data_IF_063778587720
#
_entry.id   IF_063778587720
#
_cell.length_a   1.000
_cell.length_b   1.000
_cell.length_c   1.000
_cell.angle_alpha   90.00
_cell.angle_beta   90.00
_cell.angle_gamma   90.00
#
_symmetry.space_group_name_H-M   'P 1'
#
loop_
_entity.id
_entity.type
_entity.pdbx_description
1 polymer ?
#
# COMPACT_ATOMS: atom_id res chain seq x y z
N UNK A 1 19.66 6.05 17.84
CA UNK A 1 18.31 4.93 17.68
C UNK A 1 19.36 3.92 17.59
N UNK A 2 18.13 2.26 16.96
CA UNK A 2 19.49 1.83 16.92
C UNK A 2 19.32 1.21 15.64
N UNK A 3 19.00 1.75 14.55
CA UNK A 3 19.22 1.84 13.48
C UNK A 3 18.86 0.53 12.68
N UNK A 4 17.76 0.22 12.74
CA UNK A 4 17.39 -1.01 12.69
C UNK A 4 16.16 -1.08 11.00
N UNK A 5 16.16 -2.11 9.94
CA UNK A 5 15.39 -1.99 8.88
C UNK A 5 14.11 -1.98 9.36
N UNK A 6 13.39 -0.94 8.38
CA UNK A 6 11.71 -1.07 8.55
C UNK A 6 11.08 -1.03 7.10
N UNK A 7 10.23 -1.38 6.65
CA UNK A 7 9.61 -1.51 5.45
C UNK A 7 8.47 -2.91 5.47
N UNK A 8 8.14 -3.68 4.19
CA UNK A 8 7.33 -4.24 3.99
C UNK A 8 7.78 -5.14 2.78
N UNK A 9 8.07 -6.53 2.93
CA UNK A 9 8.32 -7.31 2.02
C UNK A 9 7.61 -9.19 1.62
N UNK A 10 6.49 -8.31 2.11
CA UNK A 10 4.78 -9.13 1.52
C UNK A 10 4.75 -8.49 0.44
N UNK A 11 4.38 -9.19 -0.75
CA UNK A 11 3.27 -8.61 -1.31
C UNK A 11 1.50 -8.54 -0.92
N UNK A 12 1.11 -7.29 -0.73
CA UNK A 12 0.42 -7.14 -0.07
C UNK A 12 -0.80 -7.54 -1.21
N UNK A 13 -0.71 -7.52 -2.59
CA UNK A 13 -2.06 -7.61 -3.51
C UNK A 13 -2.52 -9.10 -3.57
N UNK A 14 -1.77 -10.15 -2.92
CA UNK A 14 -2.06 -11.42 -2.96
C UNK A 14 -2.72 -11.61 -1.92
N UNK A 15 -3.24 -10.76 -0.60
CA UNK A 15 -4.01 -10.96 0.69
C UNK A 15 -5.26 -9.71 0.11
N UNK A 16 -4.93 -8.59 -0.78
CA UNK A 16 -5.87 -8.03 -0.54
C UNK A 16 -7.28 -8.18 -0.80
N UNK A 17 -8.15 -7.28 0.37
CA UNK A 17 -9.32 -7.81 0.18
C UNK A 17 -10.01 -6.58 -0.79
N UNK A 18 -11.08 -7.30 -1.55
CA UNK A 18 -11.91 -6.92 -2.66
C UNK A 18 -12.01 -5.11 -2.86
N UNK A 19 -12.71 -4.93 -1.55
CA UNK A 19 -13.15 -3.66 -1.18
C UNK A 19 -11.63 -2.50 -1.01
N UNK A 20 -10.65 -2.91 -1.07
CA UNK A 20 -9.45 -2.58 -0.99
C UNK A 20 -8.75 -2.66 -2.09
N UNK A 21 -8.89 -3.38 -3.05
CA UNK A 21 -8.32 -3.05 -4.30
C UNK A 21 -7.91 -2.34 -5.59
N UNK A 22 -7.54 -1.74 -6.21
CA UNK A 22 -6.97 -0.22 -6.68
C UNK A 22 -7.04 -1.14 -8.26
N UNK A 23 -8.48 0.10 -8.53
CA UNK A 23 -8.55 -0.84 -10.10
C UNK A 23 -6.93 -1.15 -11.16
N UNK A 24 -7.43 -2.09 -11.46
CA UNK A 24 -6.67 -2.74 -12.33
C UNK A 24 -5.45 -3.85 -11.42
N UNK A 25 -6.21 -3.99 -10.25
CA UNK A 25 -5.43 -5.08 -9.21
C UNK A 25 -4.14 -5.02 -9.26
N UNK A 26 -3.17 -3.98 -9.27
CA UNK A 26 -1.61 -3.90 -8.80
C UNK A 26 -1.44 -3.47 -7.22
N UNK A 27 -2.36 -2.94 -6.64
CA UNK A 27 -2.26 -2.04 -5.47
C UNK A 27 -3.38 -2.31 -4.36
N UNK A 28 -2.92 -2.68 -3.22
CA UNK A 28 -4.28 -2.91 -2.01
C UNK A 28 -4.14 -0.99 -1.30
N UNK A 29 -5.51 -0.57 -1.60
CA UNK A 29 -5.23 -0.09 -0.80
C UNK A 29 -5.28 0.72 0.46
N UNK A 30 -4.88 1.30 1.26
CA UNK A 30 -5.63 1.61 2.71
C UNK A 30 -7.39 1.68 3.05
N UNK A 31 -7.75 1.80 4.47
CA UNK A 31 -8.80 1.39 4.35
C UNK A 31 -9.83 3.23 4.53
N UNK A 32 -8.44 3.96 4.85
CA UNK A 32 -9.17 5.23 4.62
C UNK A 32 -9.18 5.84 3.09
N UNK A 33 -8.46 5.31 2.26
CA UNK A 33 -8.26 6.04 0.96
C UNK A 33 -9.82 5.14 0.13
N UNK A 34 -9.80 3.70 0.50
CA UNK A 34 -11.15 3.23 0.02
C UNK A 34 -12.81 3.63 0.60
N UNK A 35 -12.16 4.18 1.51
CA UNK A 35 -13.91 4.40 2.68
C UNK A 35 -13.94 6.06 2.88
N UNK A 36 -12.97 6.40 3.12
CA UNK A 36 -12.87 8.03 3.43
C UNK A 36 -13.08 8.10 5.06
N UNK A 37 -13.34 7.07 5.80
CA UNK A 37 -14.85 7.56 6.53
C UNK A 37 -13.50 8.67 8.12
N UNK A 38 -14.02 9.04 8.60
CA UNK A 38 -13.10 9.79 10.08
C UNK A 38 -12.75 8.72 10.74
N UNK A 39 -12.68 7.06 10.73
CA UNK A 39 -13.00 6.36 12.09
C UNK A 39 -11.37 5.57 11.23
N UNK A 40 -11.10 5.37 9.69
CA UNK A 40 -10.15 5.11 8.99
C UNK A 40 -9.17 6.10 8.94
N UNK A 41 -9.72 7.46 8.79
CA UNK A 41 -8.53 8.62 8.50
C UNK A 41 -8.09 9.00 9.50
N UNK A 42 -8.49 8.51 10.88
CA UNK A 42 -8.01 9.07 12.30
C UNK A 42 -8.05 11.00 12.13
N UNK A 43 -9.94 11.07 11.85
CA UNK A 43 -10.15 12.70 11.59
C UNK A 43 -11.51 12.81 12.49
N UNK A 44 -11.35 14.40 12.85
CA UNK A 44 -12.03 15.04 13.66
C UNK A 44 -12.51 14.60 15.02
N UNK A 45 -13.62 13.54 15.73
CA UNK A 45 -13.56 12.79 16.65
C UNK A 45 -12.46 11.82 16.67
N UNK A 46 -12.14 10.83 15.36
CA UNK A 46 -10.86 10.01 15.55
C UNK A 46 -9.38 10.86 15.76
N UNK A 47 -9.68 12.00 15.71
CA UNK A 47 -8.22 12.76 15.66
C UNK A 47 -6.87 12.85 16.88
N UNK A 48 -7.36 11.96 17.58
CA UNK A 48 -6.32 11.44 18.78
C UNK A 48 -5.68 9.79 18.55
N UNK A 49 -4.66 9.67 19.08
CA UNK A 49 -4.43 8.12 19.24
C UNK A 49 -5.13 7.54 20.18
N UNK A 50 -5.83 8.01 21.05
CA UNK A 50 -7.26 7.11 22.33
C UNK A 50 -8.05 7.06 21.72
N UNK A 51 -8.73 7.86 20.79
CA UNK A 51 -9.74 7.50 20.00
C UNK A 51 -10.19 6.77 18.43
N UNK A 52 -8.58 7.05 17.76
CA UNK A 52 -8.87 5.90 16.61
C UNK A 52 -7.99 4.91 17.00
N UNK A 53 -8.74 3.74 16.98
CA UNK A 53 -8.49 2.68 17.25
C UNK A 53 -7.85 1.66 15.71
N UNK A 54 -6.92 0.52 16.49
CA UNK A 54 -6.74 -0.07 15.10
C UNK A 54 -7.95 -1.09 14.45
N UNK A 55 -8.36 -1.41 13.35
CA UNK A 55 -9.34 -1.53 12.65
C UNK A 55 -9.28 -3.48 12.27
N UNK A 56 -10.09 -3.69 11.57
CA UNK A 56 -9.49 -5.36 11.03
C UNK A 56 -8.69 -4.92 9.69
N UNK A 57 -8.82 -3.83 8.73
CA UNK A 57 -8.20 -3.28 7.57
C UNK A 57 -6.45 -3.01 8.15
N UNK A 58 -6.61 -2.24 9.15
CA UNK A 58 -5.05 -1.68 9.74
C UNK A 58 -4.21 -3.46 10.03
N UNK A 59 -4.84 -4.02 10.88
CA UNK A 59 -4.53 -5.38 11.37
C UNK A 59 -4.21 -6.49 10.34
N UNK A 60 -4.81 -6.06 9.27
CA UNK A 60 -4.42 -6.98 8.12
C UNK A 60 -3.28 -6.71 7.95
N UNK A 61 -2.69 -5.24 7.18
CA UNK A 61 -1.28 -4.71 7.09
C UNK A 61 -0.21 -4.80 7.98
N UNK A 62 -0.72 -4.91 9.40
CA UNK A 62 0.25 -4.58 10.55
C UNK A 62 0.88 -6.20 10.27
N UNK A 63 -0.24 -7.01 10.19
CA UNK A 63 0.21 -8.36 10.18
C UNK A 63 1.18 -9.32 9.03
N UNK A 64 0.85 -8.93 8.10
CA UNK A 64 1.63 -8.87 6.64
C UNK A 64 2.75 -7.79 6.78
N UNK A 65 3.03 -7.03 7.30
CA UNK A 65 4.52 -5.94 7.65
C UNK A 65 4.51 -5.38 8.68
N UNK A 66 5.08 -6.42 9.69
CA UNK A 66 4.94 -5.58 10.92
C UNK A 66 6.09 -4.70 11.45
N UNK A 67 7.10 -4.33 10.91
CA UNK A 67 8.01 -3.28 10.63
C UNK A 67 7.60 -2.17 10.07
N UNK A 68 6.37 -2.26 9.55
CA UNK A 68 5.54 -0.83 8.52
C UNK A 68 4.41 -0.16 9.46
N UNK A 69 4.26 1.05 9.72
CA UNK A 69 2.76 1.91 9.75
C UNK A 69 1.68 0.92 8.84
N UNK A 70 0.80 0.46 9.70
CA UNK A 70 -0.85 0.11 8.97
C UNK A 70 -1.74 1.19 9.28
N UNK A 71 -1.26 2.31 10.17
CA UNK A 71 -2.58 3.27 10.47
C UNK A 71 -1.99 4.57 11.02
N UNK A 72 -2.80 5.73 10.92
CA UNK A 72 -2.23 7.19 11.44
C UNK A 72 -1.62 7.23 12.69
N UNK A 73 -1.74 6.54 13.77
CA UNK A 73 -1.57 6.29 15.00
C UNK A 73 -1.13 4.67 15.43
N UNK A 74 -0.77 3.90 14.49
CA UNK A 74 0.17 2.48 15.12
C UNK A 74 1.36 2.87 15.77
N UNK A 75 1.78 2.03 16.38
CA UNK A 75 2.27 2.07 17.60
C UNK A 75 4.32 2.13 17.21
N UNK A 76 4.90 2.55 18.20
CA UNK A 76 6.45 2.93 18.41
C UNK A 76 6.77 1.46 17.52
N UNK A 77 6.19 0.40 17.41
CA UNK A 77 7.01 -0.85 17.20
C UNK A 77 7.21 -0.69 15.41
N UNK A 78 6.27 0.76 14.97
CA UNK A 78 6.73 0.79 13.41
C UNK A 78 7.64 1.71 13.56
N UNK A 79 8.17 2.47 14.37
CA UNK A 79 9.13 4.11 14.26
C UNK A 79 10.49 3.06 14.39
N UNK A 80 11.28 3.50 13.13
CA UNK A 80 12.85 3.05 13.62
C UNK A 80 13.34 4.60 13.43
N UNK A 81 14.12 4.37 14.97
CA UNK A 81 15.27 5.62 14.82
C UNK A 81 16.80 5.39 14.37
N UNK A 82 18.07 6.66 13.79
CA UNK A 82 19.02 6.04 13.63
C UNK A 82 19.65 7.60 13.29
N UNK A 83 20.81 7.74 13.85
CA UNK A 83 21.65 9.35 14.15
C UNK A 83 23.05 8.53 13.38
N UNK A 84 23.16 9.77 12.46
CA UNK A 84 24.25 9.71 11.53
C UNK A 84 24.84 8.93 10.58
N UNK A 85 23.96 8.30 9.79
CA UNK A 85 23.91 7.22 9.20
C UNK A 85 23.32 7.27 7.47
N UNK A 86 23.74 6.29 6.74
CA UNK A 86 23.12 6.66 5.25
C UNK A 86 21.97 5.71 5.43
N UNK A 87 20.76 5.81 4.24
CA UNK A 87 19.86 4.96 4.29
C UNK A 87 19.39 4.45 2.81
N UNK A 88 18.93 2.99 2.19
CA UNK A 88 19.25 2.41 1.33
C UNK A 88 17.56 2.14 1.21
N UNK A 89 17.00 2.13 0.01
CA UNK A 89 16.11 1.67 -0.42
C UNK A 89 15.84 0.79 -1.32
N UNK A 90 15.28 0.13 -1.15
CA UNK A 90 14.86 -1.06 -2.40
C UNK A 90 13.67 -2.00 -2.64
N UNK A 91 13.65 -1.86 -3.59
CA UNK A 91 11.99 -2.44 -3.77
C UNK A 91 12.10 -3.67 -4.42
N UNK A 92 10.89 -4.12 -4.12
CA UNK A 92 10.93 -5.77 -4.37
C UNK A 92 12.09 -6.55 -3.80
N UNK A 93 12.22 -6.51 -2.97
CA UNK A 93 13.14 -7.22 -2.22
C UNK A 93 12.43 -8.84 -2.31
N UNK A 94 13.30 -9.69 -2.65
CA UNK A 94 13.13 -10.89 -2.84
C UNK A 94 13.53 -11.45 -1.63
N UNK A 95 12.34 -11.90 -0.59
CA UNK A 95 12.71 -12.38 0.33
C UNK A 95 13.85 -13.94 0.18
N UNK A 96 15.29 -13.71 0.77
CA UNK A 96 15.67 -14.67 0.65
C UNK A 96 14.96 -15.99 0.91
N UNK A 97 14.75 -17.03 0.09
CA UNK A 97 14.09 -18.13 0.62
C UNK A 97 14.62 -18.72 1.72
N UNK A 98 14.01 -18.91 2.73
CA UNK A 98 14.42 -20.05 3.83
C UNK A 98 14.57 -21.69 3.37
N UNK A 99 15.49 -21.68 2.20
CA UNK A 99 15.94 -22.50 1.66
C UNK A 99 17.04 -23.30 2.86
N UNK A 100 16.65 -24.29 3.65
CA UNK A 100 17.78 -24.16 4.20
C UNK A 100 18.72 -25.32 3.09
N UNK A 101 20.33 -24.64 3.07
CA UNK A 101 21.27 -25.44 2.31
C UNK A 101 21.74 -26.43 3.43
N UNK A 102 21.43 -27.28 3.90
CA UNK A 102 22.12 -28.17 4.73
C UNK A 102 23.64 -28.50 3.96
N UNK A 103 24.54 -28.14 4.56
CA UNK A 103 25.77 -28.36 4.33
C UNK A 103 25.93 -29.71 3.41
N UNK A 104 26.22 -30.41 2.43
CA UNK A 104 26.78 -31.71 2.32
C UNK A 104 28.04 -31.73 0.67
N UNK A 105 29.17 -32.10 0.84
CA UNK A 105 29.38 -33.25 0.02
C UNK A 105 29.50 -34.49 0.25
N UNK A 106 29.39 -35.61 0.12
CA UNK A 106 29.81 -36.65 0.46
C UNK A 106 28.99 -37.77 -0.61
N UNK A 107 29.34 -38.67 -1.67
CA UNK A 107 29.53 -39.83 -1.95
C UNK A 107 28.50 -40.39 -2.68
N UNK A 108 28.17 -40.38 -4.11
CA UNK A 108 28.21 -41.45 -4.64
C UNK A 108 27.78 -42.75 -4.84
N UNK A 109 27.47 -43.28 -5.66
CA UNK A 109 26.80 -44.70 -5.82
C UNK A 109 25.18 -44.76 -6.30
N UNK A 110 24.38 -45.14 -6.31
CA UNK A 110 24.15 -45.71 -8.17
C UNK A 110 22.39 -46.32 -8.01
N UNK A 111 22.13 -45.47 -8.96
CA UNK A 111 20.23 -46.47 -8.88
C UNK A 111 20.18 -47.75 -10.01
N UNK A 112 19.63 -48.10 -10.03
CA UNK A 112 18.72 -49.46 -10.88
C UNK A 112 17.50 -48.50 -11.55
N UNK A 113 16.70 -48.64 -12.48
CA UNK A 113 15.91 -49.15 -13.11
C UNK A 113 15.72 -48.37 -14.88
N UNK A 114 15.43 -49.12 -15.56
CA UNK A 114 15.36 -49.37 -16.97
C UNK A 114 14.40 -47.94 -17.63
N UNK A 115 14.61 -47.50 -18.91
CA UNK A 115 14.57 -47.16 -20.16
C UNK A 115 13.27 -47.29 -20.27
N UNK A 116 12.45 -46.42 -20.99
CA UNK A 116 12.14 -46.32 -22.98
C UNK A 116 10.94 -45.24 -22.58
N UNK A 117 10.99 -44.62 -24.20
CA UNK A 117 9.51 -43.96 -24.80
C UNK A 117 10.12 -42.46 -25.67
N UNK A 118 10.59 -42.67 -26.49
CA UNK A 118 10.82 -41.91 -28.15
C UNK A 118 9.66 -40.01 -28.01
N UNK A 119 10.59 -39.02 -29.01
CA UNK A 119 10.38 -38.56 -29.89
C UNK A 119 9.15 -37.76 -29.55
N UNK A 120 9.82 -36.55 -30.04
CA UNK A 120 9.72 -35.48 -31.75
C UNK A 120 10.02 -34.40 -31.29
N UNK A 121 10.73 -33.60 -32.25
CA UNK A 121 11.30 -32.27 -32.77
C UNK A 121 10.49 -31.18 -32.48
N UNK A 122 10.57 -30.02 -32.62
CA UNK A 122 11.01 -28.91 -33.58
C UNK A 122 11.28 -27.57 -32.68
N UNK A 123 12.49 -27.08 -33.23
CA UNK A 123 13.20 -25.69 -33.23
C UNK A 123 12.37 -24.60 -33.32
N UNK A 124 12.03 -23.24 -33.09
CA UNK A 124 12.12 -22.29 -33.58
C UNK A 124 12.56 -20.73 -32.75
N UNK A 125 13.51 -20.20 -33.00
CA UNK A 125 13.43 -19.26 -32.91
C UNK A 125 12.65 -17.77 -32.11
N UNK A 126 13.45 -17.25 -31.27
CA UNK A 126 13.27 -15.78 -30.99
C UNK A 126 12.57 -14.71 -31.12
N UNK A 127 12.55 -14.45 -29.96
CA UNK A 127 11.43 -13.34 -29.76
C UNK A 127 11.31 -12.53 -28.19
N UNK A 128 12.46 -11.79 -28.15
CA UNK A 128 12.70 -10.81 -27.24
C UNK A 128 11.05 -9.47 -27.38
N UNK A 129 10.04 -9.98 -26.64
CA UNK A 129 9.54 -8.95 -26.31
C UNK A 129 9.38 -7.88 -25.50
N UNK A 130 10.08 -6.59 -25.87
CA UNK A 130 10.30 -5.71 -25.30
C UNK A 130 9.35 -5.69 -24.16
N UNK A 131 10.00 -5.89 -22.60
CA UNK A 131 8.93 -4.71 -21.98
C UNK A 131 9.38 -3.34 -21.81
N UNK A 132 7.67 -2.62 -23.03
CA UNK A 132 7.21 -1.80 -22.82
C UNK A 132 7.46 -0.71 -20.98
N UNK A 133 8.98 0.07 -21.26
CA UNK A 133 9.37 0.17 -19.97
C UNK A 133 7.68 1.44 -19.81
N UNK A 134 7.70 1.30 -18.79
CA UNK A 134 6.38 2.20 -17.61
C UNK A 134 7.06 2.81 -17.20
N UNK A 135 7.23 3.88 -17.87
CA UNK A 135 7.26 5.83 -17.93
C UNK A 135 7.96 5.56 -16.21
N UNK A 136 8.66 6.05 -16.18
CA UNK A 136 9.27 6.66 -14.74
C UNK A 136 8.35 7.97 -13.53
N UNK A 137 6.95 8.12 -14.22
CA UNK A 137 5.84 8.70 -14.09
C UNK A 137 5.55 8.82 -12.61
N UNK A 138 4.96 7.14 -12.22
CA UNK A 138 4.91 6.47 -11.30
C UNK A 138 5.81 6.96 -9.96
N UNK A 139 6.69 6.71 -10.83
CA UNK A 139 7.89 6.50 -9.13
C UNK A 139 8.23 8.49 -9.13
N UNK A 140 7.87 9.15 -9.94
CA UNK A 140 8.14 10.58 -10.01
C UNK A 140 6.90 10.87 -9.22
N UNK A 141 5.49 10.25 -8.95
CA UNK A 141 4.19 10.78 -8.09
C UNK A 141 4.84 9.99 -7.05
N UNK A 142 5.80 9.22 -6.39
CA UNK A 142 5.66 8.57 -5.22
C UNK A 142 6.59 9.50 -4.74
N UNK A 143 7.36 9.89 -5.14
CA UNK A 143 8.79 10.95 -4.79
C UNK A 143 8.09 12.43 -4.73
N UNK A 144 7.01 12.81 -4.96
CA UNK A 144 6.23 14.37 -5.23
C UNK A 144 5.05 14.26 -4.09
N UNK A 145 4.96 12.80 -3.57
CA UNK A 145 3.80 12.81 -2.77
C UNK A 145 2.32 13.88 -2.76
N UNK A 146 2.05 13.58 -4.19
CA UNK A 146 0.73 14.49 -4.78
C UNK A 146 -0.40 13.92 -3.92
N UNK A 147 -1.30 14.11 -2.83
CA UNK A 147 -2.01 13.94 -2.00
C UNK A 147 -2.95 14.96 -2.94
N UNK A 148 -4.16 14.31 -3.50
CA UNK A 148 -5.01 15.18 -4.80
C UNK A 148 -6.13 15.22 -3.36
N UNK A 149 -6.12 16.03 -2.74
CA UNK A 149 -6.91 16.88 -1.79
C UNK A 149 -7.73 17.13 -2.71
N UNK A 150 -9.01 16.24 -2.65
CA UNK A 150 -10.26 16.30 -4.16
C UNK A 150 -10.66 17.78 -3.11
N UNK A 151 -10.62 19.16 -3.44
CA UNK A 151 -11.11 20.28 -2.87
C UNK A 151 -12.76 20.15 -2.31
N UNK A 152 -12.21 20.26 -1.11
CA UNK A 152 -13.63 20.86 -0.26
C UNK A 152 -14.22 22.34 -1.15
N UNK A 153 -15.30 21.88 -1.53
CA UNK A 153 -16.22 23.34 -2.15
C UNK A 153 -16.62 23.84 -1.13
N UNK A 154 -15.74 25.33 -0.83
CA UNK A 154 -16.48 25.95 0.06
C UNK A 154 -17.67 26.38 0.30
N UNK A 155 -18.41 25.37 1.07
CA UNK A 155 -20.13 26.12 1.29
C UNK A 155 -19.92 27.20 2.50
N UNK A 156 -19.02 28.20 2.19
CA UNK A 156 -18.71 29.61 3.17
C UNK A 156 -19.33 30.66 2.58
N UNK A 157 -20.15 30.45 0.73
CA UNK A 157 -20.46 31.45 0.53
C UNK A 157 -22.17 31.35 0.15
N UNK A 158 -22.83 30.71 0.19
CA UNK A 158 -24.21 29.98 -0.37
C UNK A 158 -25.07 30.17 0.78
N UNK A 159 -25.27 30.30 2.10
CA UNK A 159 -25.66 30.13 3.23
C UNK A 159 -26.21 31.56 3.78
N UNK A 160 -25.51 32.84 3.26
CA UNK A 160 -25.84 34.11 3.53
C UNK A 160 -26.78 34.87 2.70
N UNK A 161 -26.51 34.35 1.31
CA UNK A 161 -27.23 34.71 0.07
C UNK A 161 -28.72 34.38 0.74
N UNK A 162 -29.11 33.43 1.13
CA UNK A 162 -30.84 32.20 1.53
C UNK A 162 -30.90 33.28 2.86
N UNK A 163 -30.48 33.69 3.76
CA UNK A 163 -30.70 34.12 4.85
C UNK A 163 -31.21 35.99 4.18
N UNK A 164 -29.97 36.47 3.62
CA UNK A 164 -30.87 37.45 3.15
C UNK A 164 -31.89 37.88 2.71
N UNK A 165 -31.96 36.88 1.37
CA UNK A 165 -33.52 36.74 0.72
C UNK A 165 -34.74 36.27 1.56
N UNK A 166 -34.30 35.68 2.60
CA UNK A 166 -35.17 35.57 3.59
C UNK A 166 -35.82 36.74 4.45
N UNK A 167 -34.85 37.11 4.83
CA UNK A 167 -34.62 38.61 5.89
C UNK A 167 -35.41 39.78 4.73
N UNK A 168 -35.02 40.11 3.41
CA UNK A 168 -35.80 40.80 2.63
C UNK A 168 -37.32 40.72 2.64
N UNK A 169 -37.50 39.36 2.30
CA UNK A 169 -38.95 39.22 1.81
C UNK A 169 -39.58 39.12 3.00
N UNK A 170 -39.14 38.77 4.54
CA UNK A 170 -40.25 39.03 5.62
C UNK A 170 -40.41 40.90 5.71
N UNK A 171 -39.22 41.12 5.77
CA UNK A 171 -39.54 43.13 6.01
C UNK A 171 -40.65 43.58 4.81
N UNK A 172 -40.11 43.07 3.46
CA UNK A 172 -41.53 43.44 2.18
C UNK A 172 -42.93 43.20 2.75
N UNK A 173 -43.26 42.52 3.31
CA UNK A 173 -44.12 41.75 3.96
C UNK A 173 -45.21 42.88 5.30
N UNK A 174 -43.90 43.54 6.17
CA UNK A 174 -44.39 44.52 6.62
C UNK A 174 -44.98 45.80 6.67
N UNK A 175 -44.57 46.25 5.20
CA UNK A 175 -45.10 47.47 4.80
C UNK A 175 -46.53 47.54 4.05
#
# INVERSE_FOLDING_TARGET
GGCGSTGCLVDLNQRCPPELQAEGGGACKSACEAFGSPEYCCRGAYGTPDACKPTAYSELFKSACPKAYSYAYDDASSTFTCSGADYTITFCQSSPSQKSSVSSPGSTVGGATVEAGARTGSSSRSGSRGAILADGSWLANMATGNYSNTRQPSFGLQFGSMLLLLVITSILKLQ
#
